data_IF_558705290636
#
_entry.id   IF_558705290636
#
_cell.length_a   1.000
_cell.length_b   1.000
_cell.length_c   1.000
_cell.angle_alpha   90.00
_cell.angle_beta   90.00
_cell.angle_gamma   90.00
#
_symmetry.space_group_name_H-M   'P 1'
#
loop_
_entity.id
_entity.type
_entity.pdbx_description
1 polymer ?
#
# COMPACT_ATOMS: atom_id res chain seq x y z
N UNK A 1 -12.72 2.60 -2.16
CA UNK A 1 -13.33 2.28 -1.07
C UNK A 1 -13.49 1.02 -0.03
N UNK A 2 -13.72 1.01 1.07
CA UNK A 2 -13.32 0.37 2.31
C UNK A 2 -13.62 -1.50 1.65
N UNK A 3 -13.11 -2.24 1.64
CA UNK A 3 -13.20 -3.38 1.10
C UNK A 3 -12.98 -3.87 0.08
N UNK A 4 -12.44 -2.89 -1.09
CA UNK A 4 -12.31 -2.65 -2.51
C UNK A 4 -10.72 -3.99 -2.81
N UNK A 5 -9.92 -3.78 -1.74
CA UNK A 5 -8.39 -4.74 -2.07
C UNK A 5 -8.95 -6.34 -2.16
N UNK A 6 -9.92 -6.62 -1.32
CA UNK A 6 -10.58 -7.98 -1.00
C UNK A 6 -11.26 -8.39 -2.90
N UNK A 7 -11.98 -7.19 -2.96
CA UNK A 7 -12.55 -7.47 -4.56
C UNK A 7 -11.34 -7.67 -5.62
N UNK A 8 -10.01 -7.10 -5.51
CA UNK A 8 -9.50 -6.49 -5.97
C UNK A 8 -8.49 -8.70 -6.14
N UNK A 9 -8.23 -8.79 -4.91
CA UNK A 9 -7.84 -9.84 -4.46
C UNK A 9 -8.55 -11.20 -5.12
N UNK A 10 -9.50 -10.86 -4.57
CA UNK A 10 -10.46 -12.55 -4.96
C UNK A 10 -11.56 -12.57 -6.03
N UNK A 11 -11.77 -11.39 -6.77
CA UNK A 11 -12.83 -11.34 -8.05
C UNK A 11 -12.34 -10.34 -8.87
N UNK A 12 -11.28 -10.28 -8.71
CA UNK A 12 -11.02 -9.21 -10.03
C UNK A 12 -10.84 -9.98 -11.25
N UNK A 13 -10.56 -11.08 -11.63
CA UNK A 13 -10.84 -12.53 -12.68
C UNK A 13 -12.11 -12.31 -13.15
N UNK A 14 -13.43 -12.20 -12.93
CA UNK A 14 -14.27 -12.55 -13.00
C UNK A 14 -15.22 -10.53 -13.80
N UNK A 15 -14.08 -9.37 -13.60
CA UNK A 15 -14.25 -7.79 -14.33
C UNK A 15 -14.22 -8.36 -15.90
N UNK A 16 -14.96 -7.81 -15.93
CA UNK A 16 -15.00 -7.11 -17.30
C UNK A 16 -13.78 -6.12 -17.84
N UNK A 17 -13.56 -5.24 -16.91
CA UNK A 17 -12.54 -4.21 -16.65
C UNK A 17 -10.90 -4.95 -17.11
N UNK A 18 -10.22 -4.56 -18.12
CA UNK A 18 -8.93 -4.93 -17.87
C UNK A 18 -8.04 -4.77 -17.04
N UNK A 19 -7.87 -3.45 -17.21
CA UNK A 19 -7.32 -2.99 -15.62
C UNK A 19 -7.50 -3.17 -14.43
N UNK A 20 -8.50 -3.72 -14.08
CA UNK A 20 -9.17 -4.17 -12.76
C UNK A 20 -8.17 -6.13 -12.85
N UNK A 21 -8.59 -6.21 -13.82
CA UNK A 21 -8.02 -7.94 -14.20
C UNK A 21 -6.36 -7.97 -13.74
N UNK A 22 -6.18 -6.80 -14.34
CA UNK A 22 -4.18 -6.75 -14.37
C UNK A 22 -3.95 -6.17 -12.85
N UNK A 23 -4.60 -5.56 -12.43
CA UNK A 23 -4.18 -4.42 -10.75
C UNK A 23 -4.31 -6.01 -10.11
N UNK A 24 -5.55 -6.29 -9.66
CA UNK A 24 -5.88 -7.83 -9.06
C UNK A 24 -4.90 -8.72 -9.35
N UNK A 25 -4.39 -9.42 -10.67
CA UNK A 25 -3.44 -9.84 -10.87
C UNK A 25 -1.43 -9.93 -10.09
N UNK A 26 -1.48 -8.58 -10.40
CA UNK A 26 -0.15 -8.13 -9.70
C UNK A 26 -0.49 -8.01 -7.99
N UNK A 27 -1.31 -7.48 -7.87
CA UNK A 27 -1.33 -7.79 -6.10
C UNK A 27 -1.37 -9.17 -5.85
N UNK A 28 -2.53 -9.98 -6.21
CA UNK A 28 -2.28 -11.52 -6.03
C UNK A 28 -0.27 -12.29 -6.25
N UNK A 29 0.06 -11.03 -6.88
CA UNK A 29 1.43 -11.43 -7.31
C UNK A 29 1.93 -11.54 -6.48
N UNK A 30 2.38 -10.05 -5.84
CA UNK A 30 2.52 -9.96 -4.42
C UNK A 30 2.66 -11.01 -3.39
N UNK A 31 1.15 -11.29 -2.99
CA UNK A 31 0.52 -12.02 -1.75
C UNK A 31 1.30 -13.45 -1.80
N UNK A 32 1.65 -14.25 -3.29
CA UNK A 32 1.85 -15.10 -3.05
C UNK A 32 3.54 -15.77 -2.58
N UNK A 33 3.68 -14.34 -3.50
CA UNK A 33 5.45 -14.57 -3.20
C UNK A 33 5.74 -14.09 -1.56
N UNK A 34 5.03 -13.38 -0.71
CA UNK A 34 5.33 -13.30 0.37
C UNK A 34 4.84 -14.39 1.38
N UNK A 35 3.78 -14.90 1.11
CA UNK A 35 3.45 -15.79 1.44
C UNK A 35 4.22 -17.10 1.40
N UNK A 36 4.90 -17.06 0.30
CA UNK A 36 5.96 -18.59 0.06
C UNK A 36 7.20 -18.11 0.61
N UNK A 37 7.84 -17.05 0.49
CA UNK A 37 8.98 -16.59 1.19
C UNK A 37 9.50 -15.71 2.05
N UNK A 38 8.09 -14.76 2.65
CA UNK A 38 7.92 -14.02 3.30
C UNK A 38 8.67 -12.42 2.61
N UNK A 39 8.75 -12.60 1.65
CA UNK A 39 9.53 -11.20 0.52
C UNK A 39 8.33 -11.02 -0.24
N UNK A 40 7.56 -9.97 -0.52
CA UNK A 40 6.97 -9.72 -1.64
C UNK A 40 7.31 -10.00 -3.05
N UNK A 41 7.01 -9.44 -4.42
CA UNK A 41 7.55 -10.36 -5.48
C UNK A 41 8.72 -9.10 -5.58
N UNK A 42 10.13 -9.71 -5.46
CA UNK A 42 11.33 -8.90 -6.30
C UNK A 42 11.33 -8.19 -7.28
N UNK A 43 10.98 -8.97 -8.20
CA UNK A 43 10.97 -9.25 -9.73
C UNK A 43 10.37 -8.21 -10.25
N UNK A 44 9.39 -7.53 -9.64
CA UNK A 44 8.64 -6.36 -9.64
C UNK A 44 9.24 -5.04 -9.88
N UNK A 45 9.42 -4.57 -11.26
CA UNK A 45 9.97 -3.56 -11.05
C UNK A 45 8.63 -1.95 -11.44
N UNK A 46 9.34 -1.37 -10.11
CA UNK A 46 11.22 -1.45 -8.52
C UNK A 46 10.40 -1.85 -8.01
N UNK A 47 11.73 -2.31 -7.46
CA UNK A 47 11.95 -3.16 -6.44
C UNK A 47 11.73 -2.23 -4.84
N UNK A 48 10.58 -3.19 -4.42
CA UNK A 48 9.84 -2.33 -2.78
C UNK A 48 10.57 -2.94 -2.05
N UNK A 49 11.34 -1.49 -1.00
CA UNK A 49 12.52 -2.46 -0.26
C UNK A 49 11.79 -2.72 1.49
N UNK A 50 12.21 -3.45 2.09
CA UNK A 50 11.73 -3.66 3.51
C UNK A 50 11.54 -2.33 3.89
N UNK A 51 10.68 -2.07 4.71
CA UNK A 51 10.20 -1.12 5.51
C UNK A 51 11.22 -0.63 6.53
N UNK A 52 12.05 0.55 6.27
CA UNK A 52 13.25 1.14 7.65
C UNK A 52 12.11 2.36 8.18
N UNK A 53 12.82 2.83 9.40
CA UNK A 53 12.28 3.33 9.73
C UNK A 53 11.80 4.78 9.66
N UNK A 54 12.82 5.49 8.66
CA UNK A 54 13.13 6.99 8.15
C UNK A 54 12.73 6.60 6.98
N UNK A 55 12.25 5.85 5.81
CA UNK A 55 12.29 5.92 4.82
C UNK A 55 10.47 4.43 4.39
N UNK A 56 10.02 5.43 4.57
CA UNK A 56 8.32 5.12 4.65
C UNK A 56 8.32 4.90 2.92
N UNK A 57 8.65 4.15 2.36
CA UNK A 57 8.82 3.94 1.12
C UNK A 57 6.86 2.87 1.07
N UNK A 58 6.44 3.74 0.10
CA UNK A 58 5.22 2.61 -0.10
C UNK A 58 5.25 2.33 -1.71
N UNK A 59 4.67 1.00 -1.58
CA UNK A 59 4.53 0.68 -3.24
C UNK A 59 3.19 0.94 -3.56
N UNK A 60 2.64 1.70 -4.26
CA UNK A 60 1.70 2.39 -4.95
C UNK A 60 1.25 1.31 -6.00
N UNK A 61 -0.18 0.45 -5.77
CA UNK A 61 -0.49 -0.11 -7.22
C UNK A 61 -1.30 0.99 -7.90
N UNK A 62 -0.76 1.06 -9.14
CA UNK A 62 -1.82 2.49 -9.97
C UNK A 62 -2.17 1.59 -11.37
N UNK A 63 -3.04 1.98 -12.18
CA UNK A 63 -3.84 1.62 -13.46
C UNK A 63 -2.44 1.42 -14.54
N UNK A 64 -1.22 2.02 -14.49
CA UNK A 64 -0.35 2.17 -15.21
C UNK A 64 0.83 1.53 -14.98
N UNK A 65 1.07 0.40 -14.08
CA UNK A 65 1.86 0.13 -13.43
C UNK A 65 2.03 0.27 -11.91
N UNK A 66 3.12 -0.43 -11.19
CA UNK A 66 3.28 0.13 -9.48
C UNK A 66 4.63 0.75 -9.45
N UNK A 67 4.57 1.82 -8.39
CA UNK A 67 4.97 3.11 -7.87
C UNK A 67 5.10 2.48 -6.89
N UNK A 68 6.62 2.93 -6.69
CA UNK A 68 7.58 2.74 -5.09
C UNK A 68 7.74 4.35 -5.07
N UNK A 69 6.89 5.60 -3.77
CA UNK A 69 7.58 6.35 -3.51
C UNK A 69 7.46 6.53 -2.38
N UNK A 70 8.15 7.49 -1.58
CA UNK A 70 8.10 7.90 -0.06
C UNK A 70 7.48 8.38 0.15
N UNK A 71 6.87 8.33 0.95
CA UNK A 71 5.51 8.67 2.15
C UNK A 71 4.14 9.59 1.27
N UNK A 72 4.18 8.76 0.37
CA UNK A 72 3.01 9.60 -0.34
C UNK A 72 1.96 10.70 0.61
N UNK A 73 1.15 9.96 1.38
CA UNK A 73 0.57 10.70 2.58
C UNK A 73 1.41 11.72 3.64
N UNK A 74 2.43 11.74 3.53
CA UNK A 74 3.19 12.55 4.59
C UNK A 74 3.16 13.68 5.26
N UNK A 75 2.58 15.14 4.71
CA UNK A 75 1.94 16.17 5.12
C UNK A 75 0.87 15.48 6.28
N UNK A 76 -0.35 14.95 5.28
CA UNK A 76 -1.59 14.64 5.98
C UNK A 76 -1.05 14.14 7.05
N UNK A 77 -0.37 12.83 7.41
CA UNK A 77 -0.25 12.41 8.28
C UNK A 77 0.23 12.91 9.81
N UNK A 78 1.35 14.39 9.21
CA UNK A 78 2.16 14.56 10.17
C UNK A 78 0.76 15.76 10.79
N UNK A 79 -0.08 16.13 9.82
CA UNK A 79 -1.33 16.94 10.71
C UNK A 79 -2.24 15.87 11.48
N UNK A 80 -2.63 14.60 11.21
CA UNK A 80 -3.37 14.28 12.15
C UNK A 80 -2.28 13.68 13.15
N UNK A 81 -1.27 13.21 13.47
CA UNK A 81 -0.55 12.81 14.71
C UNK A 81 -0.33 14.39 15.35
N UNK A 82 -0.22 15.41 14.63
CA UNK A 82 0.16 16.97 15.58
C UNK A 82 -1.26 17.28 16.15
N UNK A 83 -2.56 16.73 15.39
CA UNK A 83 -4.10 17.05 16.11
C UNK A 83 -3.65 15.74 17.29
N UNK A 84 -3.08 14.47 16.97
CA UNK A 84 -3.86 13.45 17.74
C UNK A 84 -3.10 14.01 19.40
N UNK A 85 -1.50 14.23 19.06
CA UNK A 85 -1.13 14.92 20.21
C UNK A 85 -1.33 16.18 21.04
N UNK A 86 -1.89 17.29 19.98
CA UNK A 86 -3.16 17.90 21.10
C UNK A 86 -4.03 17.26 21.71
N UNK A 87 -4.72 16.55 21.50
CA UNK A 87 -5.60 16.00 22.06
C UNK A 87 -5.46 15.37 23.19
N UNK A 88 -4.44 14.76 23.24
CA UNK A 88 -3.95 13.77 24.85
C UNK A 88 -2.82 14.61 25.32
N UNK A 89 -2.55 15.18 25.20
CA UNK A 89 -1.49 16.24 26.11
C UNK A 89 -2.42 16.63 27.46
N UNK A 90 -1.72 16.35 28.55
CA UNK A 90 -2.59 16.34 29.82
C UNK A 90 -3.20 18.04 30.00
N UNK A 91 -4.03 18.08 30.49
CA UNK A 91 -4.39 20.18 30.88
C UNK A 91 -3.87 20.29 31.95
N UNK A 92 -2.75 21.39 31.19
CA UNK A 92 -1.29 22.28 32.46
C UNK A 92 -2.73 22.46 33.42
N UNK A 93 -2.41 21.94 35.18
CA UNK A 93 -3.16 22.00 35.47
C UNK A 93 -2.19 23.44 36.39
#
# INVERSE_FOLDING_TARGET
PHGFDGALLFRSQDSDNEHLRNLGSRLMTHWLAFARTGKPARDASPAWPEWQSDAGDWLLFGANGDQVQASPLGPRMELLRTRYAARIAPAIR
#
